data_IF_444205754360
#
_entry.id   IF_444205754360
#
_cell.length_a   1.000
_cell.length_b   1.000
_cell.length_c   1.000
_cell.angle_alpha   90.00
_cell.angle_beta   90.00
_cell.angle_gamma   90.00
#
_symmetry.space_group_name_H-M   'P 1'
#
loop_
_entity.id
_entity.type
_entity.pdbx_description
1 polymer ?
#
# COMPACT_ATOMS: atom_id res chain seq x y z
N UNK A 1 -0.54 -0.90 49.53
CA UNK A 1 0.21 -0.39 48.38
C UNK A 1 0.40 -2.32 47.55
N UNK A 2 -0.05 -2.74 46.77
CA UNK A 2 0.47 -4.09 46.37
C UNK A 2 0.50 -3.95 44.77
N UNK A 3 1.67 -3.35 44.55
CA UNK A 3 2.04 -3.18 43.00
C UNK A 3 1.82 -4.00 42.47
N UNK A 4 0.53 -4.32 41.70
CA UNK A 4 0.40 -4.85 40.34
C UNK A 4 0.54 -4.71 38.99
N UNK A 5 2.46 -4.48 39.40
CA UNK A 5 3.01 -4.82 37.99
C UNK A 5 2.34 -6.00 37.03
N UNK A 6 1.24 -5.91 36.36
CA UNK A 6 1.14 -6.97 35.27
C UNK A 6 2.87 -7.12 33.79
N UNK A 7 3.69 -8.22 33.99
CA UNK A 7 4.42 -8.44 33.65
C UNK A 7 3.30 -9.01 32.25
N UNK A 8 4.10 -8.07 31.44
CA UNK A 8 3.50 -8.16 30.09
C UNK A 8 3.75 -9.78 29.24
N UNK A 9 3.06 -10.60 29.33
CA UNK A 9 3.12 -11.85 29.08
C UNK A 9 4.23 -12.28 27.47
N UNK A 10 5.35 -11.93 27.56
CA UNK A 10 6.38 -12.11 26.45
C UNK A 10 5.97 -13.38 25.79
N UNK A 11 5.21 -14.59 26.09
CA UNK A 11 5.16 -15.32 24.57
C UNK A 11 3.99 -15.17 23.48
N UNK A 12 3.36 -14.12 23.92
CA UNK A 12 2.59 -13.74 22.65
C UNK A 12 3.25 -13.15 21.74
N UNK A 13 4.11 -12.01 21.98
CA UNK A 13 5.33 -12.00 21.27
C UNK A 13 6.37 -12.41 20.10
N UNK A 14 6.24 -13.89 20.81
CA UNK A 14 7.49 -14.84 20.08
C UNK A 14 6.85 -15.72 18.73
N UNK A 15 5.42 -15.92 19.40
CA UNK A 15 4.37 -16.22 17.96
C UNK A 15 4.16 -15.80 16.83
N UNK A 16 4.30 -14.61 17.03
CA UNK A 16 3.78 -13.19 15.87
C UNK A 16 4.92 -13.01 15.63
N UNK A 17 5.78 -13.26 16.08
CA UNK A 17 7.25 -13.00 15.57
C UNK A 17 7.92 -14.36 14.59
N UNK A 18 7.66 -15.90 15.14
CA UNK A 18 7.51 -17.01 14.45
C UNK A 18 7.37 -16.47 13.45
N UNK A 19 5.73 -16.33 13.44
CA UNK A 19 4.36 -16.66 11.89
C UNK A 19 5.38 -14.89 10.93
N UNK A 20 5.86 -13.65 11.67
CA UNK A 20 6.28 -13.49 10.51
C UNK A 20 7.93 -13.56 9.69
N UNK A 21 8.78 -14.63 10.44
CA UNK A 21 9.71 -15.36 9.85
C UNK A 21 9.10 -16.19 8.97
N UNK A 22 8.41 -17.13 9.62
CA UNK A 22 8.01 -18.30 8.31
C UNK A 22 7.40 -17.79 7.27
N UNK A 23 6.39 -16.44 7.15
CA UNK A 23 5.95 -16.05 6.25
C UNK A 23 7.11 -15.27 5.33
N UNK A 24 7.59 -14.72 6.01
CA UNK A 24 9.41 -14.05 5.01
C UNK A 24 10.01 -15.06 4.07
N UNK A 25 10.24 -16.25 5.31
CA UNK A 25 10.73 -17.03 4.40
C UNK A 25 10.07 -18.17 3.49
N UNK A 26 8.50 -18.41 3.59
CA UNK A 26 7.86 -18.95 2.40
C UNK A 26 7.64 -18.04 0.66
N UNK A 27 7.49 -16.65 1.55
CA UNK A 27 7.66 -15.53 0.37
C UNK A 27 8.56 -15.74 -0.30
N UNK A 28 9.80 -15.62 0.56
CA UNK A 28 10.78 -15.63 -0.32
C UNK A 28 11.41 -16.86 -1.27
N UNK A 29 10.46 -18.35 -1.03
CA UNK A 29 11.29 -19.07 -1.67
C UNK A 29 10.11 -19.05 -2.73
N UNK A 30 9.42 -18.48 -3.06
CA UNK A 30 7.87 -18.83 -4.30
C UNK A 30 9.17 -18.09 -5.44
N UNK A 31 8.99 -18.83 -6.90
CA UNK A 31 9.39 -18.54 -8.10
C UNK A 31 8.67 -17.43 -8.64
N UNK A 32 8.40 -16.32 -7.92
CA UNK A 32 7.84 -15.14 -8.16
C UNK A 32 8.23 -13.78 -8.19
N UNK A 33 9.70 -13.93 -8.53
CA UNK A 33 10.02 -12.88 -8.18
C UNK A 33 11.71 -12.54 -9.27
N UNK A 34 12.03 -11.28 -10.01
CA UNK A 34 12.88 -10.99 -10.29
C UNK A 34 12.70 -9.63 -11.10
N UNK A 35 13.79 -9.08 -12.14
CA UNK A 35 13.90 -7.97 -12.83
C UNK A 35 12.74 -8.18 -13.48
N UNK A 36 12.08 -7.12 -14.63
CA UNK A 36 11.77 -7.16 -15.53
C UNK A 36 12.13 -7.77 -16.71
N UNK A 37 11.82 -8.60 -17.95
CA UNK A 37 12.25 -9.00 -18.75
C UNK A 37 11.49 -9.69 -19.91
N UNK A 38 11.67 -8.98 -20.99
CA UNK A 38 10.85 -9.75 -22.13
C UNK A 38 11.53 -10.90 -23.19
N UNK A 39 10.84 -11.05 -23.94
CA UNK A 39 11.23 -12.18 -24.95
C UNK A 39 11.99 -11.47 -26.29
N UNK A 40 11.75 -12.16 -27.18
CA UNK A 40 12.76 -12.35 -28.49
C UNK A 40 11.98 -11.57 -28.91
N UNK A 41 10.54 -11.50 -29.01
CA UNK A 41 9.24 -10.52 -29.76
C UNK A 41 9.18 -8.91 -29.36
N UNK A 42 9.85 -8.75 -27.71
CA UNK A 42 9.91 -8.06 -27.40
C UNK A 42 8.42 -7.60 -26.16
N UNK A 43 7.36 -8.87 -25.77
CA UNK A 43 6.61 -9.24 -25.22
C UNK A 43 7.01 -9.74 -23.67
N UNK A 44 5.93 -8.97 -22.74
CA UNK A 44 6.66 -9.42 -21.44
C UNK A 44 6.90 -10.81 -21.01
N UNK A 45 8.24 -11.11 -20.56
CA UNK A 45 8.65 -12.67 -20.43
C UNK A 45 7.40 -13.56 -20.21
N UNK A 46 6.86 -14.52 -20.56
CA UNK A 46 5.67 -15.54 -20.13
C UNK A 46 5.64 -16.14 -18.48
N UNK A 47 6.98 -16.19 -18.18
CA UNK A 47 7.22 -16.73 -16.84
C UNK A 47 6.89 -15.45 -15.88
N UNK A 48 6.93 -14.57 -16.17
CA UNK A 48 6.46 -13.03 -15.22
C UNK A 48 4.72 -13.14 -14.77
N UNK A 49 4.16 -13.42 -16.55
CA UNK A 49 2.66 -13.58 -16.23
C UNK A 49 2.18 -15.07 -15.76
N UNK A 50 2.75 -16.43 -15.87
CA UNK A 50 2.40 -17.59 -15.73
C UNK A 50 2.58 -17.32 -13.93
N UNK A 51 3.69 -16.77 -13.58
CA UNK A 51 3.87 -16.36 -11.83
C UNK A 51 3.08 -15.50 -11.53
N UNK A 52 2.64 -14.85 -11.98
CA UNK A 52 1.65 -14.00 -11.05
C UNK A 52 0.15 -14.88 -11.44
N UNK A 53 -0.34 -15.09 -12.41
CA UNK A 53 -1.58 -16.21 -12.96
C UNK A 53 -1.06 -16.86 -11.25
N UNK A 54 -0.02 -17.75 -11.32
CA UNK A 54 0.07 -18.72 -10.62
C UNK A 54 -0.54 -18.74 -9.18
N UNK A 55 0.49 -17.31 -8.57
CA UNK A 55 0.69 -17.07 -7.12
C UNK A 55 -0.39 -15.99 -7.02
N UNK A 56 -1.11 -15.14 -7.39
CA UNK A 56 -1.97 -13.74 -7.47
C UNK A 56 -1.49 -12.72 -7.75
N UNK A 57 0.22 -12.79 -7.57
CA UNK A 57 1.00 -11.88 -7.69
C UNK A 57 2.53 -11.77 -8.15
N UNK A 58 3.14 -10.78 -8.95
CA UNK A 58 4.69 -11.08 -9.15
C UNK A 58 5.51 -10.55 -8.50
N UNK A 59 6.94 -10.07 -8.06
CA UNK A 59 7.61 -9.27 -7.34
C UNK A 59 8.48 -8.52 -8.62
N UNK A 60 8.31 -7.48 -9.06
CA UNK A 60 9.49 -6.84 -9.69
C UNK A 60 10.54 -6.32 -9.03
N UNK A 61 12.10 -6.59 -9.03
CA UNK A 61 12.84 -6.01 -8.58
C UNK A 61 13.37 -5.14 -9.83
N UNK A 62 14.36 -3.91 -9.34
CA UNK A 62 14.71 -2.81 -9.77
C UNK A 62 13.98 -2.05 -11.07
N UNK A 63 12.91 -2.61 -10.90
CA UNK A 63 12.25 -1.48 -12.13
C UNK A 63 12.87 -0.37 -11.85
N UNK A 64 12.34 0.07 -10.78
CA UNK A 64 12.99 1.97 -10.38
C UNK A 64 14.30 2.18 -10.51
N UNK A 65 15.00 3.10 -11.08
CA UNK A 65 16.23 3.71 -10.28
C UNK A 65 16.44 3.99 -9.37
N UNK A 66 17.64 4.31 -9.13
CA UNK A 66 17.99 4.91 -7.62
C UNK A 66 17.60 6.85 -8.47
N UNK A 67 17.86 7.08 -9.06
CA UNK A 67 17.20 8.77 -9.61
C UNK A 67 15.62 9.09 -9.32
N UNK A 68 14.89 8.03 -9.87
CA UNK A 68 13.55 8.12 -9.91
C UNK A 68 13.05 7.79 -8.52
N UNK A 69 13.51 6.67 -7.49
CA UNK A 69 13.24 6.36 -6.26
C UNK A 69 13.84 7.99 -5.16
N UNK A 70 14.90 8.91 -5.80
CA UNK A 70 15.11 9.90 -5.03
C UNK A 70 14.50 10.71 -5.03
N UNK A 71 14.37 11.07 -6.83
CA UNK A 71 12.92 11.95 -7.08
C UNK A 71 11.51 12.16 -6.10
N UNK A 72 10.90 10.76 -6.28
CA UNK A 72 9.59 10.38 -5.78
C UNK A 72 10.03 10.75 -4.01
N UNK A 73 11.54 10.25 -3.54
CA UNK A 73 11.23 10.98 -1.91
C UNK A 73 11.39 12.33 -1.79
N UNK A 74 12.45 12.77 -2.42
CA UNK A 74 12.26 14.37 -2.27
C UNK A 74 10.92 15.62 -2.34
N UNK A 75 9.56 14.55 -3.64
CA UNK A 75 8.69 15.46 -3.90
C UNK A 75 7.56 14.42 -2.37
N UNK A 76 8.04 13.25 -1.76
CA UNK A 76 7.30 12.62 -0.24
C UNK A 76 7.64 14.07 0.88
N UNK A 77 8.82 14.20 0.43
CA UNK A 77 9.54 15.12 2.15
C UNK A 77 8.39 16.58 2.15
N UNK A 78 8.42 17.19 0.45
CA UNK A 78 7.73 18.35 0.23
C UNK A 78 6.10 18.03 0.46
N UNK A 79 5.25 16.73 0.36
CA UNK A 79 4.08 16.67 1.07
C UNK A 79 4.27 16.50 2.16
N UNK A 80 4.86 15.84 3.06
CA UNK A 80 5.15 16.06 4.28
C UNK A 80 5.09 17.33 4.95
N UNK A 81 6.04 18.05 4.42
CA UNK A 81 6.11 19.65 5.04
C UNK A 81 4.69 20.46 4.81
N UNK A 82 4.12 19.78 4.22
CA UNK A 82 2.42 20.60 3.45
C UNK A 82 1.36 19.85 4.05
N UNK A 83 1.60 18.69 4.76
CA UNK A 83 0.24 18.29 5.69
C UNK A 83 -0.18 19.50 6.56
N UNK A 84 -1.70 19.40 6.27
CA UNK A 84 -2.10 20.11 7.45
C UNK A 84 -1.66 19.74 8.89
N UNK A 85 -1.47 20.93 9.87
CA UNK A 85 -1.20 20.92 11.34
C UNK A 85 -1.75 19.44 12.01
N UNK A 86 -3.43 19.75 11.91
CA UNK A 86 -4.16 18.95 12.38
C UNK A 86 -5.51 18.63 11.44
N UNK A 87 -6.16 17.76 11.51
CA UNK A 87 -7.25 17.23 10.82
C UNK A 87 -8.10 18.77 10.66
N UNK A 88 -8.76 19.40 9.23
CA UNK A 88 -9.56 20.09 9.07
C UNK A 88 -8.29 21.45 8.67
N UNK A 89 -7.43 21.41 9.76
CA UNK A 89 -6.78 22.45 9.68
C UNK A 89 -5.89 23.17 8.09
N UNK A 90 -6.42 24.61 8.40
CA UNK A 90 -6.33 25.13 6.37
C UNK A 90 -4.59 25.23 6.46
N UNK A 91 -4.00 25.19 7.41
CA UNK A 91 -2.37 25.97 7.36
C UNK A 91 -1.65 24.40 7.48
N UNK A 92 -0.37 24.63 6.74
CA UNK A 92 0.96 23.40 7.50
C UNK A 92 1.79 24.11 8.48
N UNK A 93 2.11 23.67 8.83
CA UNK A 93 3.37 23.98 10.37
C UNK A 93 4.06 25.12 9.52
N UNK A 94 4.15 25.41 8.62
CA UNK A 94 5.36 26.68 8.29
C UNK A 94 3.56 28.05 7.87
N UNK A 95 2.64 28.02 8.36
CA UNK A 95 1.41 28.94 8.08
C UNK A 95 0.69 29.19 6.57
N UNK A 96 1.64 28.26 5.57
CA UNK A 96 1.04 28.14 3.94
C UNK A 96 -0.11 27.27 4.15
N UNK A 97 -1.41 27.54 2.97
CA UNK A 97 -2.22 27.06 2.81
C UNK A 97 -1.78 25.47 2.50
N UNK A 98 -2.51 25.09 3.82
CA UNK A 98 -2.21 23.39 3.78
C UNK A 98 -2.63 22.67 2.24
N UNK A 99 -1.74 21.10 2.22
CA UNK A 99 -2.16 20.58 1.21
C UNK A 99 -3.91 20.01 0.59
N UNK A 100 -4.43 20.04 -0.19
CA UNK A 100 -5.63 19.10 -0.53
C UNK A 100 -6.90 20.21 -0.27
N UNK A 101 -6.65 20.83 0.62
CA UNK A 101 -7.51 22.36 1.28
C UNK A 101 -8.49 22.83 0.24
N UNK A 102 -8.41 22.60 -1.28
CA UNK A 102 -8.83 23.26 -2.41
C UNK A 102 -9.03 21.63 -3.58
N UNK A 103 -8.82 20.23 -2.67
CA UNK A 103 -9.00 19.09 -3.67
C UNK A 103 -10.84 18.80 -4.02
N UNK A 104 -10.80 18.61 -4.96
CA UNK A 104 -12.44 18.36 -5.02
C UNK A 104 -12.13 16.81 -4.97
N UNK A 105 -13.22 16.28 -4.24
CA UNK A 105 -13.01 15.41 -3.35
C UNK A 105 -12.14 14.30 -2.49
N UNK A 106 -12.21 13.26 -2.46
CA UNK A 106 -10.79 13.11 -1.05
C UNK A 106 -9.91 13.43 -1.58
N UNK A 107 -8.65 13.66 -0.47
CA UNK A 107 -7.67 14.00 -0.55
C UNK A 107 -6.51 13.43 0.69
N UNK A 108 -7.05 13.68 1.34
CA UNK A 108 -6.35 13.08 2.62
C UNK A 108 -7.73 12.20 3.83
N UNK A 109 -7.02 11.40 3.78
CA UNK A 109 -7.38 9.97 4.65
C UNK A 109 -6.88 9.69 5.88
N UNK A 110 -7.38 10.22 7.32
CA UNK A 110 -6.65 10.24 8.65
C UNK A 110 -7.39 9.32 9.01
N UNK A 111 -6.53 8.68 10.14
CA UNK A 111 -6.75 7.55 11.02
C UNK A 111 -6.21 7.87 12.66
N UNK A 112 -6.17 7.10 13.35
CA UNK A 112 -5.86 7.08 14.93
C UNK A 112 -4.35 6.85 14.28
N UNK A 113 -2.83 6.41 15.06
CA UNK A 113 -1.98 5.70 14.91
C UNK A 113 -2.28 4.53 15.54
N UNK A 114 -1.66 3.51 14.72
CA UNK A 114 -2.04 1.85 14.58
C UNK A 114 -3.09 1.55 14.60
N UNK A 115 -4.13 2.23 14.48
CA UNK A 115 -5.96 1.54 14.06
C UNK A 115 -5.84 0.74 12.48
N UNK A 116 -7.14 0.17 12.79
CA UNK A 116 -7.50 -0.23 11.62
C UNK A 116 -8.82 0.57 10.80
N UNK A 117 -8.74 1.43 10.40
CA UNK A 117 -9.99 2.27 10.13
C UNK A 117 -11.16 1.78 9.50
N UNK A 118 -10.89 0.51 8.81
CA UNK A 118 -11.71 0.01 7.71
C UNK A 118 -12.29 -1.33 8.52
N UNK A 119 -11.37 -1.95 9.00
CA UNK A 119 -12.18 -3.32 8.94
C UNK A 119 -13.08 -3.95 10.11
N UNK A 120 -13.71 -4.50 9.88
CA UNK A 120 -15.53 -5.02 10.31
C UNK A 120 -16.46 -4.16 10.34
N UNK A 121 -16.27 -2.91 9.56
CA UNK A 121 -17.13 -1.91 8.98
C UNK A 121 -17.63 -1.74 7.67
N UNK A 122 -18.80 -1.49 7.35
CA UNK A 122 -19.30 -1.62 6.20
C UNK A 122 -19.09 -0.27 5.24
N UNK A 123 -18.10 -0.11 5.57
CA UNK A 123 -17.09 1.48 4.63
C UNK A 123 -16.47 0.64 3.29
N UNK A 124 -16.17 0.86 2.45
CA UNK A 124 -15.67 0.54 0.84
C UNK A 124 -16.19 -0.68 0.21
N UNK A 125 -17.28 -0.77 0.57
CA UNK A 125 -18.44 -1.85 0.02
C UNK A 125 -18.83 -2.92 0.98
N UNK A 126 -18.02 -2.96 2.14
CA UNK A 126 -17.60 -4.14 3.27
C UNK A 126 -16.89 -5.24 2.89
N UNK A 127 -15.92 -4.88 2.20
CA UNK A 127 -14.68 -5.94 2.22
C UNK A 127 -13.92 -5.98 2.86
N UNK A 128 -13.77 -5.20 4.14
CA UNK A 128 -12.71 -5.57 4.88
C UNK A 128 -13.56 -6.47 5.95
N UNK A 129 -13.95 -7.72 6.62
CA UNK A 129 -14.64 -8.25 6.91
C UNK A 129 -14.37 -8.15 8.58
N UNK A 130 -13.60 -8.08 8.97
CA UNK A 130 -13.04 -8.67 10.27
C UNK A 130 -11.61 -7.88 10.55
N UNK A 131 -11.83 -6.63 11.85
CA UNK A 131 -10.91 -5.76 12.37
C UNK A 131 -9.80 -6.34 13.31
N UNK A 132 -8.52 -5.50 12.54
CA UNK A 132 -7.33 -6.46 12.72
C UNK A 132 -7.19 -6.27 14.40
N UNK A 133 -6.44 -6.53 15.13
CA UNK A 133 -5.95 -6.17 16.58
C UNK A 133 -5.21 -4.57 16.47
N UNK A 134 -5.50 -3.72 16.87
CA UNK A 134 -4.64 -2.46 17.60
C UNK A 134 -4.01 -2.27 18.23
N UNK A 135 -2.37 -2.11 18.30
CA UNK A 135 -1.87 -2.25 19.60
C UNK A 135 -2.42 -0.77 20.81
N UNK A 136 -2.21 -0.51 21.72
CA UNK A 136 -2.14 0.32 22.84
C UNK A 136 -1.29 1.32 21.92
N UNK A 137 -2.34 3.09 22.50
CA UNK A 137 -2.10 4.27 21.73
C UNK A 137 -1.27 4.43 23.30
N UNK A 138 0.21 4.81 22.89
CA UNK A 138 0.84 5.61 24.05
C UNK A 138 1.34 6.94 23.91
N UNK A 139 1.35 7.60 25.24
CA UNK A 139 1.74 8.91 25.89
C UNK A 139 2.53 9.88 24.29
N UNK A 140 2.15 10.85 23.78
CA UNK A 140 2.85 11.31 22.65
C UNK A 140 2.85 11.15 21.27
N UNK A 141 2.43 10.24 21.51
CA UNK A 141 1.24 9.59 19.85
C UNK A 141 0.33 11.30 19.54
N UNK A 142 0.43 11.24 17.88
CA UNK A 142 -0.53 12.32 17.46
C UNK A 142 -2.15 11.94 17.62
N UNK A 143 -2.50 12.60 17.52
CA UNK A 143 -3.98 11.98 17.71
C UNK A 143 -5.03 11.34 16.30
N UNK A 144 -4.44 11.94 15.74
CA UNK A 144 -4.59 11.58 14.24
C UNK A 144 -3.02 11.63 12.88
N UNK A 145 -3.09 10.66 12.18
CA UNK A 145 -2.34 11.00 11.27
C UNK A 145 -3.09 10.49 9.85
N UNK A 146 -2.21 11.25 8.68
CA UNK A 146 -2.65 11.34 7.22
C UNK A 146 -1.82 9.50 7.00
N UNK A 147 -2.72 8.57 6.92
CA UNK A 147 -2.02 7.50 6.58
C UNK A 147 -2.62 7.01 4.81
N UNK A 148 -3.24 7.70 4.08
CA UNK A 148 -3.34 7.31 2.85
C UNK A 148 -3.58 8.63 2.61
N UNK A 149 -3.01 9.49 1.54
CA UNK A 149 -3.26 10.64 0.31
C UNK A 149 -3.73 10.04 -1.39
N UNK A 150 -5.36 10.57 -1.61
CA UNK A 150 -5.75 9.58 -2.77
C UNK A 150 -5.65 11.04 -3.60
N UNK A 151 -5.53 10.96 -5.06
CA UNK A 151 -5.09 11.31 -6.31
C UNK A 151 -3.55 11.53 -5.84
N UNK A 152 -2.49 10.58 -5.64
CA UNK A 152 -0.81 11.72 -5.22
C UNK A 152 -0.65 12.31 -6.28
N UNK A 153 -0.63 11.65 -7.90
CA UNK A 153 -0.16 12.10 -8.70
C UNK A 153 -0.37 13.88 -9.09
N UNK A 154 -0.90 14.35 -8.54
CA UNK A 154 -0.97 15.82 -7.92
C UNK A 154 -0.76 16.55 -7.67
N UNK A 155 0.30 15.54 -6.50
CA UNK A 155 1.53 16.41 -5.55
C UNK A 155 3.34 16.16 -5.92
N UNK A 156 2.89 15.13 -6.73
CA UNK A 156 4.31 13.97 -6.78
C UNK A 156 4.69 13.86 -8.41
N UNK A 157 5.17 14.94 -9.47
CA UNK A 157 5.61 14.72 -10.56
C UNK A 157 6.52 13.32 -10.66
N UNK A 158 6.73 12.79 -9.42
CA UNK A 158 8.00 11.22 -9.26
C UNK A 158 6.88 10.69 -9.83
N UNK A 159 5.52 10.23 -9.13
CA UNK A 159 4.53 9.37 -8.96
C UNK A 159 3.84 9.79 -9.93
N UNK A 160 3.44 10.64 -10.86
CA UNK A 160 2.93 11.06 -12.10
C UNK A 160 3.72 10.36 -13.52
N UNK A 161 5.63 10.63 -13.62
CA UNK A 161 5.73 10.08 -14.18
C UNK A 161 6.36 8.01 -13.67
N UNK A 162 6.02 7.89 -12.85
CA UNK A 162 5.94 6.37 -12.21
C UNK A 162 4.79 5.78 -13.01
N UNK A 163 3.52 6.93 -12.64
CA UNK A 163 2.46 5.99 -13.48
C UNK A 163 2.53 5.46 -14.94
N UNK A 164 3.36 6.72 -15.38
CA UNK A 164 2.92 6.56 -17.09
C UNK A 164 4.72 5.73 -17.37
N UNK A 165 5.51 4.94 -16.49
CA UNK A 165 6.79 3.90 -16.53
C UNK A 165 6.41 3.35 -17.48
N UNK A 166 7.35 3.12 -18.46
CA UNK A 166 6.69 2.29 -20.38
C UNK A 166 6.93 0.38 -20.10
N UNK A 167 7.73 0.30 -18.61
CA UNK A 167 7.87 -1.53 -18.33
C UNK A 167 6.45 -1.82 -17.03
N UNK A 168 6.22 -1.08 -16.58
CA UNK A 168 4.76 -1.31 -15.70
C UNK A 168 3.71 -0.79 -16.91
N UNK A 169 3.21 0.18 -17.75
CA UNK A 169 2.54 0.07 -18.54
C UNK A 169 2.35 -1.25 -19.37
N UNK A 170 3.82 -1.67 -20.12
CA UNK A 170 3.64 -2.91 -20.33
C UNK A 170 3.51 -4.16 -19.63
N UNK A 171 3.39 -3.92 -18.67
CA UNK A 171 2.62 -5.13 -18.13
C UNK A 171 1.25 -5.37 -18.23
N UNK A 172 1.30 -4.02 -17.21
CA UNK A 172 -0.55 -3.78 -17.55
C UNK A 172 -1.32 -3.90 -18.94
N UNK A 173 -0.70 -3.67 -19.85
CA UNK A 173 -1.06 -4.35 -21.46
C UNK A 173 -1.53 -5.69 -21.53
N UNK A 174 0.13 -6.19 -21.18
CA UNK A 174 0.20 -8.08 -21.12
C UNK A 174 -1.31 -8.35 -20.43
N UNK A 175 -1.20 -7.87 -19.20
CA UNK A 175 -2.05 -8.65 -18.59
C UNK A 175 -4.19 -8.36 -18.90
N UNK A 176 -3.86 -7.35 -19.01
CA UNK A 176 -5.92 -6.06 -19.31
C UNK A 176 -5.87 -6.10 -20.77
N UNK A 177 -4.69 -6.14 -21.64
CA UNK A 177 -5.10 -5.47 -23.24
C UNK A 177 -5.01 -4.46 -23.25
N UNK A 178 -4.85 -4.05 -24.76
CA UNK A 178 -4.25 -2.88 -25.09
C UNK A 178 -5.20 -1.60 -24.90
N UNK A 179 -6.33 -1.37 -24.37
CA UNK A 179 -7.41 -0.40 -23.86
C UNK A 179 -7.76 -0.83 -22.25
N UNK A 180 -6.40 -1.38 -21.99
CA UNK A 180 -6.07 -0.94 -20.27
C UNK A 180 -6.70 0.38 -20.07
N UNK A 181 -7.42 0.76 -18.74
CA UNK A 181 -7.73 2.20 -18.22
C UNK A 181 -7.05 1.96 -16.58
N UNK A 182 -6.45 2.54 -16.61
CA UNK A 182 -5.83 3.22 -14.76
C UNK A 182 -6.75 3.88 -14.24
N UNK A 183 -7.70 3.34 -13.06
CA UNK A 183 -9.09 3.78 -12.40
C UNK A 183 -8.93 3.87 -11.47
N UNK A 184 -8.02 3.88 -10.54
CA UNK A 184 -7.68 4.14 -9.15
C UNK A 184 -6.03 4.48 -8.93
N UNK A 185 -5.88 5.51 -8.00
CA UNK A 185 -4.04 6.05 -7.57
C UNK A 185 -3.97 5.78 -5.56
N UNK A 186 -3.53 5.49 -5.04
CA UNK A 186 -3.38 5.79 -4.07
C UNK A 186 -1.58 5.84 -3.29
N UNK A 187 -1.72 6.73 -2.16
CA UNK A 187 -0.03 6.66 -2.05
C UNK A 187 -0.45 7.06 0.06
N UNK A 188 -0.26 5.16 0.10
CA UNK A 188 -0.09 4.72 1.54
C UNK A 188 1.20 5.21 2.36
N UNK A 189 1.11 5.78 3.70
CA UNK A 189 2.06 6.06 4.24
C UNK A 189 1.57 5.49 5.92
N UNK A 190 2.86 4.78 6.03
CA UNK A 190 3.16 3.44 7.32
C UNK A 190 4.07 4.03 8.30
N UNK A 191 3.85 5.15 8.67
CA UNK A 191 5.12 5.76 9.46
C UNK A 191 5.52 5.13 10.84
N UNK A 192 6.77 4.67 10.77
CA UNK A 192 7.28 3.86 11.94
C UNK A 192 6.63 4.27 13.61
N UNK A 193 5.75 2.98 14.08
CA UNK A 193 5.18 2.95 15.21
C UNK A 193 4.32 3.93 15.26
N UNK A 194 3.30 4.45 14.03
CA UNK A 194 2.59 4.84 13.73
C UNK A 194 1.56 4.58 13.10
N UNK A 195 1.96 3.54 11.58
CA UNK A 195 1.31 3.42 10.95
C UNK A 195 0.43 2.42 10.83
N UNK A 196 -1.06 2.90 10.12
CA UNK A 196 -2.21 2.04 10.57
C UNK A 196 -2.82 0.55 9.13
N UNK A 197 -3.12 -0.48 10.36
CA UNK A 197 -2.79 -1.46 9.30
C UNK A 197 -4.17 -1.58 8.12
N UNK A 198 -4.58 -2.42 7.87
CA UNK A 198 -5.21 -2.75 6.55
C UNK A 198 -5.69 -3.92 6.49
N UNK A 199 -6.74 -4.18 7.36
CA UNK A 199 -7.80 -5.75 7.61
C UNK A 199 -7.72 -6.74 5.80
N UNK A 200 -7.52 -7.66 6.13
CA UNK A 200 -7.52 -8.49 5.27
C UNK A 200 -8.90 -7.93 4.16
N UNK A 201 -8.67 -8.31 3.12
CA UNK A 201 -9.95 -7.93 1.75
C UNK A 201 -9.26 -8.23 0.31
N UNK A 202 -10.59 -8.12 -0.51
CA UNK A 202 -9.81 -8.74 -1.30
C UNK A 202 -10.43 -7.47 -2.24
N UNK A 203 -10.04 -6.51 -2.66
CA UNK A 203 -9.89 -4.88 -3.73
C UNK A 203 -11.21 -4.73 -4.49
N UNK A 204 -11.67 -5.66 -5.33
CA UNK A 204 -12.91 -5.89 -6.03
C UNK A 204 -14.14 -6.43 -5.48
N UNK A 205 -15.28 -5.16 -5.17
CA UNK A 205 -16.19 -5.25 -4.59
C UNK A 205 -17.57 -5.59 -5.64
N UNK A 206 -17.92 -5.34 -6.62
CA UNK A 206 -18.68 -6.27 -7.42
C UNK A 206 -18.40 -6.99 -8.35
N UNK A 207 -19.00 -7.85 -9.30
CA UNK A 207 -18.66 -9.00 -10.13
C UNK A 207 -18.34 -10.02 -9.91
N UNK A 208 -18.26 -10.72 -8.70
CA UNK A 208 -17.90 -11.75 -7.82
C UNK A 208 -19.05 -12.89 -8.50
N UNK A 209 -20.23 -12.33 -8.95
CA UNK A 209 -21.42 -13.57 -9.33
C UNK A 209 -21.81 -13.07 -11.02
N UNK A 210 -20.28 -12.15 -11.48
CA UNK A 210 -20.72 -12.42 -12.98
C UNK A 210 -20.69 -13.72 -13.83
N UNK A 211 -22.30 -13.77 -13.98
CA UNK A 211 -21.68 -15.00 -15.30
C UNK A 211 -21.06 -15.61 -15.99
N UNK A 212 -20.31 -14.62 -16.68
CA UNK A 212 -18.73 -14.81 -17.29
C UNK A 212 -17.24 -14.03 -16.45
N UNK A 213 -17.63 -14.85 -15.13
CA UNK A 213 -16.04 -14.55 -14.19
C UNK A 213 -15.23 -15.11 -14.72
N UNK A 214 -13.93 -14.38 -14.54
CA UNK A 214 -12.68 -14.58 -14.45
C UNK A 214 -11.51 -13.83 -13.77
N UNK A 215 -10.26 -14.50 -13.63
CA UNK A 215 -9.79 -14.04 -12.47
C UNK A 215 -9.23 -12.60 -12.35
N UNK A 216 -9.58 -11.89 -13.68
CA UNK A 216 -8.82 -10.70 -14.30
C UNK A 216 -9.62 -9.45 -14.56
N UNK A 217 -11.21 -9.82 -14.31
CA UNK A 217 -12.35 -9.24 -13.91
C UNK A 217 -12.33 -8.25 -13.30
N UNK A 218 -11.68 -8.04 -11.74
CA UNK A 218 -11.68 -6.85 -10.86
C UNK A 218 -10.19 -6.19 -11.40
N UNK A 219 -9.60 -5.90 -12.01
CA UNK A 219 -8.35 -5.83 -12.71
C UNK A 219 -6.94 -6.16 -12.11
N UNK A 220 -6.36 -5.14 -12.04
CA UNK A 220 -4.69 -5.25 -11.24
C UNK A 220 -4.06 -4.21 -10.56
N UNK A 221 -3.64 -4.41 -9.07
CA UNK A 221 -3.05 -3.21 -8.61
C UNK A 221 -1.51 -3.44 -9.02
N UNK A 222 -0.59 -2.18 -8.93
CA UNK A 222 0.94 -2.18 -9.03
C UNK A 222 1.01 -1.57 -7.73
N UNK A 223 1.79 -2.07 -6.83
CA UNK A 223 1.82 -1.57 -5.13
C UNK A 223 3.62 -1.30 -5.35
N UNK A 224 4.16 -0.15 -5.70
CA UNK A 224 5.41 0.06 -6.21
C UNK A 224 6.04 0.83 -4.52
N UNK A 225 6.85 0.89 -4.32
CA UNK A 225 7.32 0.29 -2.97
C UNK A 225 8.33 1.61 -2.83
N UNK A 226 8.37 3.26 -2.50
CA UNK A 226 9.83 3.63 -2.29
C UNK A 226 11.04 3.49 -1.57
N UNK A 227 10.51 2.66 -0.37
CA UNK A 227 11.19 2.08 1.07
C UNK A 227 11.01 0.31 0.87
N UNK A 228 12.18 0.21 1.20
CA UNK A 228 11.95 -1.61 1.52
C UNK A 228 11.06 -2.30 1.73
N UNK A 229 10.83 -3.22 1.88
CA UNK A 229 9.40 -4.21 2.23
C UNK A 229 10.14 -5.97 2.95
N UNK A 230 9.43 -5.95 4.29
CA UNK A 230 10.15 -7.23 4.86
C UNK A 230 8.63 -7.76 5.54
N UNK A 231 8.65 -8.99 6.32
CA UNK A 231 7.79 -9.43 6.61
C UNK A 231 7.15 -8.53 8.10
N UNK A 232 8.03 -7.50 8.52
CA UNK A 232 7.27 -6.71 10.11
C UNK A 232 6.70 -5.36 9.10
N UNK A 233 7.05 -4.96 8.05
CA UNK A 233 6.37 -3.27 7.32
C UNK A 233 5.92 -3.94 5.86
N UNK A 234 5.78 -5.17 5.73
CA UNK A 234 5.00 -5.54 3.97
C UNK A 234 3.78 -6.00 4.21
N UNK A 235 3.79 -6.07 2.91
CA UNK A 235 2.28 -6.55 2.47
C UNK A 235 2.05 -8.00 3.19
N UNK A 236 1.21 -8.39 3.10
CA UNK A 236 0.59 -9.95 3.48
C UNK A 236 -0.29 -10.72 2.59
N UNK A 237 -0.17 -11.71 1.69
CA UNK A 237 -0.77 -12.14 0.53
C UNK A 237 -0.88 -13.70 1.03
N UNK A 238 -2.14 -13.99 1.09
CA UNK A 238 -2.68 -15.68 1.24
C UNK A 238 -3.53 -16.07 -0.10
#
# INVERSE_FOLDING_TARGET
>A
MQNDVIEADTSENSEFETYIREGERAALALPNRGPIRFDDDGNIHPEILSGFDKFGFYVLEGVLSRVELHDWEADLQVIRQNLPIHKDAQIDASGRPALGIDSIGPCLVWAKPLSDPLGGTTLSGGRHPVKMEEPAWETGMPEEIVYLIMGPLRYSDALLRISGHPHLLAIAEAINGKDFVPFNEAMWIKEPGLGSSTAWHQDGITHWSHPDWDQGIHGMTFQVLLYGSSGVNGLWVL
#
